data_IF_472442630950
#
_entry.id   IF_472442630950
#
_cell.length_a   1.000
_cell.length_b   1.000
_cell.length_c   1.000
_cell.angle_alpha   90.00
_cell.angle_beta   90.00
_cell.angle_gamma   90.00
#
_symmetry.space_group_name_H-M   'P 1'
#
loop_
_entity.id
_entity.type
_entity.pdbx_description
1 polymer ?
#
# COMPACT_ATOMS: atom_id res chain seq x y z
N UNK A 1 -2.37 17.85 19.80
CA UNK A 1 -0.81 18.08 19.94
C UNK A 1 -0.70 19.19 18.99
N UNK A 2 -0.80 20.46 19.21
CA UNK A 2 -0.17 21.18 18.72
C UNK A 2 1.17 21.13 17.81
N UNK A 3 1.04 20.66 16.88
CA UNK A 3 2.19 20.50 15.52
C UNK A 3 3.16 21.70 16.07
N UNK A 4 4.29 21.54 16.91
CA UNK A 4 5.53 22.31 16.83
C UNK A 4 6.01 22.18 15.37
N UNK A 5 6.15 23.23 14.57
CA UNK A 5 6.80 23.28 13.10
C UNK A 5 8.13 23.43 13.14
N UNK A 6 8.89 22.27 14.31
CA UNK A 6 10.06 22.15 14.03
C UNK A 6 10.75 21.10 13.04
N UNK A 7 10.76 21.80 12.11
CA UNK A 7 11.77 21.07 10.84
C UNK A 7 11.01 20.42 9.97
N UNK A 8 10.41 20.77 9.53
CA UNK A 8 9.73 19.61 7.85
C UNK A 8 10.60 19.23 6.98
N UNK A 9 10.96 18.14 7.62
CA UNK A 9 12.47 17.13 6.49
C UNK A 9 11.29 16.95 4.86
N UNK A 10 12.27 16.76 3.90
CA UNK A 10 11.60 16.24 2.79
C UNK A 10 12.22 14.95 2.39
N UNK A 11 11.43 14.09 2.14
CA UNK A 11 12.10 12.63 1.15
C UNK A 11 13.00 13.04 0.30
N UNK A 12 14.06 12.20 0.59
CA UNK A 12 15.46 12.42 -0.68
C UNK A 12 15.18 11.38 -1.30
N UNK A 13 14.87 9.90 -0.64
CA UNK A 13 15.52 8.73 -1.35
C UNK A 13 14.57 7.85 -0.54
N UNK A 14 13.77 6.41 -1.37
CA UNK A 14 12.77 5.53 -0.93
C UNK A 14 14.11 4.36 -1.53
N UNK A 15 14.15 3.45 -0.27
CA UNK A 15 14.74 2.79 -0.55
C UNK A 15 13.69 0.94 -0.14
N UNK A 16 13.33 0.22 -1.51
CA UNK A 16 12.61 -0.73 -1.38
C UNK A 16 13.30 -2.11 -0.91
N UNK A 17 12.68 -2.96 -0.18
CA UNK A 17 12.97 -3.74 0.12
C UNK A 17 11.84 -5.25 0.19
N UNK A 18 12.07 -6.34 0.89
CA UNK A 18 11.48 -7.15 1.81
C UNK A 18 11.36 -6.92 2.81
N UNK A 19 9.93 -7.48 3.83
CA UNK A 19 9.53 -7.14 5.09
C UNK A 19 10.55 -8.28 5.83
N UNK A 20 11.24 -8.21 6.67
CA UNK A 20 11.89 -10.01 7.12
C UNK A 20 10.38 -9.85 8.50
N UNK A 21 10.78 -11.29 8.50
CA UNK A 21 9.70 -11.84 9.70
C UNK A 21 9.71 -11.47 10.98
N UNK A 22 10.28 -10.73 11.45
CA UNK A 22 11.15 -10.22 12.54
C UNK A 22 10.63 -8.53 12.42
N UNK A 23 10.63 -8.14 11.49
CA UNK A 23 10.23 -6.54 11.20
C UNK A 23 8.86 -6.50 11.46
N UNK A 24 8.39 -7.55 10.74
CA UNK A 24 6.81 -7.64 10.55
C UNK A 24 6.76 -7.89 12.25
N UNK A 25 7.32 -8.63 12.88
CA UNK A 25 6.60 -9.17 14.25
C UNK A 25 7.00 -7.46 15.19
N UNK A 26 7.75 -6.67 14.70
CA UNK A 26 8.57 -5.64 15.66
C UNK A 26 7.56 -4.50 15.68
N UNK A 27 6.90 -4.28 14.24
CA UNK A 27 6.04 -3.25 13.55
C UNK A 27 4.35 -3.44 13.97
N UNK A 28 4.26 -5.26 14.56
CA UNK A 28 3.07 -5.29 14.64
C UNK A 28 2.50 -4.83 15.97
N UNK A 29 1.18 -4.01 15.83
CA UNK A 29 0.67 -3.56 17.71
C UNK A 29 0.01 -4.53 17.73
N UNK A 30 -0.69 -5.79 17.36
CA UNK A 30 -1.23 -7.19 18.16
C UNK A 30 -0.93 -8.26 16.80
N UNK A 31 -0.82 -9.15 17.67
CA UNK A 31 -1.31 -10.41 17.12
C UNK A 31 -2.73 -11.05 17.22
N UNK A 32 -2.82 -11.36 15.79
CA UNK A 32 -4.40 -11.71 15.46
C UNK A 32 -4.66 -12.69 15.25
N UNK A 33 -5.33 -13.50 16.10
CA UNK A 33 -5.63 -14.88 16.47
C UNK A 33 -7.58 -15.21 16.19
N UNK A 34 -8.29 -14.42 16.52
CA UNK A 34 -10.13 -14.99 16.46
C UNK A 34 -10.09 -14.65 15.01
N UNK A 35 -10.82 -15.46 14.20
CA UNK A 35 -11.27 -15.16 13.09
C UNK A 35 -12.33 -14.07 13.27
N UNK A 36 -13.24 -14.09 13.74
CA UNK A 36 -14.36 -13.21 14.09
C UNK A 36 -14.05 -11.48 14.46
N UNK A 37 -14.57 -11.06 13.47
CA UNK A 37 -15.08 -9.32 13.69
C UNK A 37 -15.70 -8.78 15.03
N UNK A 38 -16.76 -8.73 14.94
CA UNK A 38 -17.21 -8.76 16.03
C UNK A 38 -18.27 -9.45 16.83
N UNK A 39 -18.34 -9.15 18.28
CA UNK A 39 -18.89 -9.70 19.30
C UNK A 39 -21.32 -9.78 19.12
N UNK A 40 -21.91 -10.19 19.85
CA UNK A 40 -23.05 -10.37 19.70
C UNK A 40 -23.19 -9.14 19.64
N UNK A 41 -23.14 -7.89 21.10
CA UNK A 41 -23.40 -6.87 21.00
C UNK A 41 -22.75 -5.79 20.48
N UNK A 42 -22.08 -6.26 18.79
CA UNK A 42 -21.91 -5.45 17.63
C UNK A 42 -20.31 -4.48 18.19
N UNK A 43 -19.46 -4.85 19.08
CA UNK A 43 -18.22 -4.51 19.49
C UNK A 43 -16.98 -5.49 19.12
N UNK A 44 -16.30 -4.78 18.62
CA UNK A 44 -14.84 -5.48 17.91
C UNK A 44 -14.19 -6.34 18.56
N UNK A 45 -13.86 -7.56 18.91
CA UNK A 45 -13.52 -8.63 19.46
C UNK A 45 -12.08 -8.15 19.23
N UNK A 46 -11.75 -8.21 20.66
CA UNK A 46 -10.12 -8.26 21.41
C UNK A 46 -9.34 -9.47 20.33
N UNK A 47 -8.00 -8.67 19.61
CA UNK A 47 -7.36 -10.05 19.26
C UNK A 47 -7.99 -10.92 17.94
N UNK A 48 -9.23 -9.87 17.21
CA UNK A 48 -9.86 -10.01 16.12
C UNK A 48 -9.25 -9.18 14.97
N UNK A 49 -9.38 -9.16 13.99
CA UNK A 49 -9.47 -8.52 12.80
C UNK A 49 -9.67 -6.66 12.79
N UNK A 50 -10.57 -6.38 13.78
CA UNK A 50 -11.20 -5.30 14.20
C UNK A 50 -10.56 -5.16 15.43
N UNK A 51 -9.76 -5.44 16.01
CA UNK A 51 -8.92 -5.08 17.16
C UNK A 51 -8.84 -3.44 17.08
N UNK A 52 -9.38 -2.65 18.29
CA UNK A 52 -8.89 -1.12 18.49
C UNK A 52 -7.49 -0.75 18.14
N UNK A 53 -6.36 -1.68 19.05
CA UNK A 53 -5.09 -1.55 18.35
C UNK A 53 -4.51 -1.30 17.36
N UNK A 54 -5.36 -1.69 16.04
CA UNK A 54 -5.24 -1.31 14.92
C UNK A 54 -5.40 -0.43 14.34
N UNK A 55 -6.16 0.19 15.02
CA UNK A 55 -6.81 1.49 14.66
C UNK A 55 -8.31 1.77 15.00
N UNK A 56 -9.23 2.82 14.65
CA UNK A 56 -10.74 3.08 14.72
C UNK A 56 -11.23 3.62 13.29
N UNK A 57 -12.46 3.09 13.25
CA UNK A 57 -13.34 4.00 11.82
C UNK A 57 -14.02 4.34 12.84
N UNK A 58 -14.88 4.65 13.57
CA UNK A 58 -16.17 4.91 13.99
C UNK A 58 -15.87 6.34 14.64
N UNK A 59 -16.64 7.51 14.58
CA UNK A 59 -16.22 8.69 15.12
C UNK A 59 -16.19 8.82 16.42
N UNK A 60 -15.70 9.32 17.50
CA UNK A 60 -15.82 9.23 18.52
C UNK A 60 -14.95 8.15 19.14
N UNK A 61 -14.86 7.28 18.73
CA UNK A 61 -13.81 6.32 19.13
C UNK A 61 -12.53 6.49 19.58
N UNK A 62 -11.65 6.23 20.48
CA UNK A 62 -10.07 6.58 20.15
C UNK A 62 -9.45 5.36 20.22
N UNK A 63 -8.13 4.98 19.58
CA UNK A 63 -7.43 4.02 19.08
C UNK A 63 -6.61 3.70 20.65
N UNK A 64 -6.08 2.38 20.96
CA UNK A 64 -5.27 1.75 21.95
C UNK A 64 -4.35 1.82 22.05
N UNK A 65 -3.98 2.28 20.56
CA UNK A 65 -2.69 2.21 20.13
C UNK A 65 -1.75 3.75 20.42
N UNK A 66 -2.34 4.62 19.81
CA UNK A 66 -1.91 5.74 19.79
C UNK A 66 -2.87 6.85 20.50
N UNK A 67 -3.89 6.49 20.61
CA UNK A 67 -4.93 8.04 21.74
C UNK A 67 -5.80 8.71 20.74
N UNK A 68 -5.37 8.31 19.37
CA UNK A 68 -6.22 9.63 18.94
C UNK A 68 -7.40 9.20 18.00
N UNK A 69 -8.46 9.66 17.78
CA UNK A 69 -9.40 9.72 16.88
C UNK A 69 -8.71 9.33 15.55
N UNK A 70 -10.55 8.53 14.79
CA UNK A 70 -10.31 8.38 13.20
C UNK A 70 -9.28 9.24 12.42
N UNK A 71 -9.72 10.70 12.21
CA UNK A 71 -9.33 11.94 11.76
C UNK A 71 -7.96 11.61 11.74
N UNK A 72 -6.84 11.35 13.00
CA UNK A 72 -5.52 11.73 13.35
C UNK A 72 -4.71 10.42 13.30
N UNK A 73 -5.92 9.11 13.50
CA UNK A 73 -5.48 7.75 13.67
C UNK A 73 -4.97 7.21 11.93
N UNK A 74 -3.34 7.01 12.00
CA UNK A 74 -3.04 6.62 10.61
C UNK A 74 -2.96 4.98 10.38
N UNK A 75 -3.43 4.40 11.86
CA UNK A 75 -3.39 3.28 11.52
C UNK A 75 -2.09 1.96 12.07
N UNK A 76 -2.69 0.85 12.67
CA UNK A 76 -1.07 0.39 13.27
C UNK A 76 -1.30 -1.05 12.30
N UNK A 77 -0.24 -2.04 11.98
CA UNK A 77 -0.30 -3.31 11.49
C UNK A 77 -0.45 -4.33 12.81
N UNK A 78 -1.37 -5.16 12.08
CA UNK A 78 -0.96 -6.43 12.78
C UNK A 78 0.03 -7.93 12.25
N UNK A 79 -0.29 -8.53 13.44
CA UNK A 79 0.63 -9.67 12.39
C UNK A 79 -0.05 -11.15 12.45
N UNK A 80 -0.46 -12.08 11.82
CA UNK A 80 -0.54 -13.53 11.93
C UNK A 80 0.77 -13.92 11.96
N UNK A 81 0.63 -15.28 12.85
CA UNK A 81 1.85 -16.50 12.79
C UNK A 81 1.19 -17.77 11.84
N UNK A 82 1.93 -17.69 10.80
CA UNK A 82 1.85 -19.15 10.31
C UNK A 82 1.81 -20.31 11.15
N UNK A 83 1.30 -21.31 10.61
CA UNK A 83 1.42 -22.72 11.11
C UNK A 83 2.01 -23.18 10.02
N UNK A 84 2.27 -23.40 8.74
CA UNK A 84 3.46 -23.30 8.23
C UNK A 84 3.86 -22.62 7.20
N UNK A 85 4.94 -22.47 6.74
CA UNK A 85 5.68 -21.53 5.60
C UNK A 85 4.78 -21.60 4.32
N UNK A 86 4.68 -20.47 3.58
CA UNK A 86 3.59 -20.13 2.11
C UNK A 86 5.01 -19.23 1.15
N UNK A 87 4.53 -20.43 0.45
CA UNK A 87 5.45 -19.14 -0.83
C UNK A 87 4.27 -17.82 -1.26
N UNK A 88 4.96 -16.67 -1.19
CA UNK A 88 5.01 -15.82 -2.07
C UNK A 88 4.77 -15.53 -3.74
N UNK A 89 3.53 -15.47 -4.13
CA UNK A 89 2.82 -15.80 -5.46
C UNK A 89 3.85 -15.18 -6.57
N UNK A 90 4.02 -14.19 -5.84
CA UNK A 90 4.61 -12.91 -7.09
C UNK A 90 6.11 -13.22 -7.42
N UNK A 91 6.65 -14.11 -6.40
CA UNK A 91 8.43 -14.50 -6.76
C UNK A 91 8.32 -15.68 -6.61
N UNK A 92 7.42 -16.94 -6.94
CA UNK A 92 7.32 -18.14 -7.46
C UNK A 92 8.51 -18.37 -8.46
N UNK A 93 8.29 -17.70 -9.15
CA UNK A 93 8.88 -17.67 -10.92
C UNK A 93 10.26 -17.16 -10.61
N UNK A 94 10.90 -16.55 -9.53
CA UNK A 94 11.86 -16.11 -9.39
C UNK A 94 12.33 -17.33 -8.26
N UNK A 95 11.68 -17.75 -7.56
CA UNK A 95 12.43 -19.01 -6.55
C UNK A 95 12.91 -19.78 -7.61
N UNK A 96 11.74 -20.37 -8.41
CA UNK A 96 12.38 -21.33 -9.38
C UNK A 96 13.66 -21.19 -10.04
N UNK A 97 13.58 -19.76 -10.54
CA UNK A 97 15.16 -19.24 -11.25
C UNK A 97 16.61 -19.89 -10.64
N UNK A 98 16.44 -19.50 -8.90
CA UNK A 98 17.45 -19.51 -8.05
C UNK A 98 17.45 -21.21 -7.47
N UNK A 99 16.33 -21.72 -7.43
CA UNK A 99 16.34 -23.62 -6.96
C UNK A 99 16.86 -23.77 -8.33
N UNK A 100 17.29 -23.46 -9.90
CA UNK A 100 17.84 -24.11 -10.60
C UNK A 100 19.18 -23.77 -10.82
N UNK A 101 19.69 -22.55 -9.97
CA UNK A 101 21.52 -22.27 -9.74
C UNK A 101 22.05 -22.55 -8.99
N UNK A 102 21.33 -23.06 -7.44
CA UNK A 102 21.67 -23.44 -6.80
C UNK A 102 21.54 -25.33 -6.43
N UNK A 103 23.06 -25.49 -6.06
CA UNK A 103 22.86 -27.10 -4.95
C UNK A 103 22.15 -26.90 -4.24
N UNK A 104 21.09 -28.55 -4.43
CA UNK A 104 20.16 -29.25 -3.68
C UNK A 104 20.59 -29.21 -2.15
N UNK A 105 22.22 -29.68 -2.03
CA UNK A 105 22.80 -29.99 -0.61
C UNK A 105 23.43 -28.63 0.30
N UNK A 106 24.49 -28.46 -0.39
CA UNK A 106 25.41 -26.98 0.06
C UNK A 106 24.42 -25.51 -0.08
N UNK A 107 23.55 -25.66 -0.87
CA UNK A 107 23.11 -24.50 -1.00
C UNK A 107 24.02 -23.41 -1.82
N UNK A 108 24.95 -23.33 -1.93
CA UNK A 108 25.66 -22.73 -3.02
C UNK A 108 25.49 -22.25 -4.41
N UNK A 109 25.57 -21.11 -4.69
CA UNK A 109 25.97 -21.49 -6.50
C UNK A 109 26.62 -22.09 -7.27
N UNK A 110 26.37 -22.68 -8.49
CA UNK A 110 26.78 -23.98 -9.03
C UNK A 110 27.76 -23.05 -10.20
N UNK A 111 28.58 -22.88 -9.98
CA UNK A 111 29.79 -21.75 -10.36
C UNK A 111 31.37 -21.84 -9.58
N UNK A 112 32.08 -21.88 -10.44
CA UNK A 112 33.48 -22.08 -10.05
C UNK A 112 33.69 -20.88 -9.05
N UNK A 113 34.65 -20.63 -8.30
CA UNK A 113 35.13 -19.63 -7.68
C UNK A 113 35.63 -18.85 -8.74
N UNK A 114 36.67 -19.05 -9.66
CA UNK A 114 37.25 -18.24 -11.06
C UNK A 114 35.76 -17.14 -11.41
N UNK A 115 35.28 -18.36 -11.36
CA UNK A 115 33.85 -16.99 -12.65
C UNK A 115 32.97 -16.39 -11.52
N UNK A 116 32.96 -17.04 -10.18
CA UNK A 116 32.12 -15.82 -9.10
C UNK A 116 33.26 -14.50 -8.93
N UNK A 117 34.72 -15.02 -8.89
CA UNK A 117 35.27 -13.46 -9.08
C UNK A 117 35.44 -12.47 -10.29
N UNK A 118 35.36 -12.78 -11.42
CA UNK A 118 35.26 -12.46 -12.56
C UNK A 118 34.11 -11.49 -12.94
N UNK A 119 32.71 -12.58 -12.39
CA UNK A 119 31.41 -11.50 -12.09
C UNK A 119 31.32 -10.46 -11.40
N UNK A 120 31.91 -10.70 -9.95
CA UNK A 120 32.07 -9.84 -8.94
C UNK A 120 32.82 -8.91 -9.55
N UNK A 121 34.08 -9.16 -9.98
CA UNK A 121 34.59 -7.66 -10.59
C UNK A 121 34.08 -7.13 -12.07
N UNK A 122 33.23 -7.73 -12.31
CA UNK A 122 32.13 -7.23 -13.68
C UNK A 122 31.31 -6.11 -13.18
N UNK A 123 30.64 -6.56 -11.73
CA UNK A 123 29.40 -5.71 -11.35
C UNK A 123 29.81 -4.27 -10.77
N UNK A 124 31.07 -4.33 -9.84
CA UNK A 124 31.93 -3.50 -9.35
C UNK A 124 32.10 -2.58 -10.36
N UNK A 125 32.71 -2.66 -11.51
CA UNK A 125 33.05 -1.98 -12.69
C UNK A 125 31.68 -1.16 -13.06
N UNK A 126 31.00 -2.32 -13.24
CA UNK A 126 29.22 -1.57 -13.87
C UNK A 126 28.90 -0.77 -12.89
N UNK A 127 28.46 -0.96 -11.52
CA UNK A 127 28.08 0.17 -10.15
C UNK A 127 28.93 0.85 -9.82
N UNK A 128 29.91 1.29 -10.56
CA UNK A 128 30.93 2.37 -10.68
C UNK A 128 30.62 3.14 -11.87
N UNK A 129 29.90 2.78 -13.00
CA UNK A 129 30.34 3.45 -14.10
C UNK A 129 28.44 4.01 -14.35
N UNK A 130 27.74 3.14 -14.26
CA UNK A 130 26.33 3.61 -13.99
C UNK A 130 25.52 3.25 -12.95
N UNK A 131 25.84 3.27 -11.64
CA UNK A 131 25.02 3.50 -10.81
C UNK A 131 23.96 2.43 -10.37
N UNK A 132 24.03 1.55 -11.15
CA UNK A 132 22.92 0.86 -11.52
C UNK A 132 23.63 -0.63 -11.92
N UNK A 133 22.79 -2.14 -11.17
CA UNK A 133 23.02 -3.17 -11.44
C UNK A 133 22.86 -3.45 -12.69
N UNK A 134 24.03 -4.41 -13.16
CA UNK A 134 23.87 -4.98 -14.83
C UNK A 134 22.78 -5.98 -14.38
N UNK A 135 21.78 -6.32 -15.23
CA UNK A 135 20.62 -7.12 -15.31
C UNK A 135 21.33 -8.43 -16.55
N UNK A 136 21.94 -7.63 -17.69
CA UNK A 136 22.12 -9.17 -18.70
C UNK A 136 23.15 -9.52 -17.87
N UNK A 137 24.26 -9.37 -16.91
CA UNK A 137 25.31 -10.34 -16.62
C UNK A 137 24.76 -11.39 -15.76
N UNK A 138 23.90 -10.89 -15.19
CA UNK A 138 22.68 -11.89 -14.12
C UNK A 138 22.25 -12.91 -14.70
N UNK A 139 21.54 -12.35 -15.58
CA UNK A 139 20.61 -13.72 -16.72
C UNK A 139 21.89 -14.44 -17.55
N UNK A 140 23.25 -13.98 -17.64
CA UNK A 140 24.16 -14.88 -17.86
C UNK A 140 24.86 -16.29 -16.55
N UNK A 141 24.70 -15.57 -15.63
CA UNK A 141 24.48 -16.01 -14.32
C UNK A 141 23.77 -16.83 -14.11
N UNK A 142 22.60 -16.71 -14.54
CA UNK A 142 21.61 -17.60 -14.24
C UNK A 142 21.43 -18.93 -15.03
N UNK A 143 22.30 -18.34 -16.60
CA UNK A 143 22.11 -19.28 -17.87
C UNK A 143 22.88 -20.30 -17.61
N UNK A 144 24.47 -20.11 -17.11
CA UNK A 144 25.62 -20.74 -17.03
C UNK A 144 25.39 -21.78 -15.65
N UNK A 145 24.89 -21.29 -14.73
CA UNK A 145 24.59 -21.93 -13.13
C UNK A 145 23.32 -23.20 -13.61
N UNK A 146 22.79 -22.94 -14.72
CA UNK A 146 21.89 -23.90 -15.21
C UNK A 146 22.28 -25.02 -16.16
N UNK A 147 23.57 -24.44 -16.86
CA UNK A 147 23.96 -25.87 -17.32
C UNK A 147 24.89 -26.77 -16.62
N UNK A 148 25.24 -25.59 -15.40
CA UNK A 148 26.17 -26.93 -14.78
C UNK A 148 25.67 -28.20 -14.14
N UNK A 149 25.95 -29.15 -14.21
CA UNK A 149 25.72 -30.66 -13.95
C UNK A 149 25.88 -31.23 -12.66
N UNK A 150 26.94 -30.71 -11.83
CA UNK A 150 27.42 -31.15 -10.51
C UNK A 150 28.11 -29.59 -9.80
N UNK A 151 27.93 -30.02 -8.54
CA UNK A 151 28.81 -28.83 -7.55
C UNK A 151 29.83 -28.89 -7.87
N UNK A 152 30.88 -27.86 -7.73
CA UNK A 152 32.28 -27.60 -7.54
C UNK A 152 32.31 -27.85 -5.92
N UNK A 153 31.21 -27.19 -5.10
CA UNK A 153 32.15 -27.54 -3.62
C UNK A 153 31.67 -29.15 -3.15
N UNK A 154 30.59 -29.61 -3.44
CA UNK A 154 30.26 -30.98 -2.55
C UNK A 154 29.93 -32.40 -3.33
N UNK A 155 30.57 -31.88 -4.87
CA UNK A 155 30.26 -32.96 -5.55
C UNK A 155 28.84 -33.62 -6.29
N UNK A 156 27.84 -32.95 -5.50
CA UNK A 156 26.15 -33.56 -5.99
C UNK A 156 25.77 -33.27 -6.88
N UNK A 157 25.10 -34.04 -7.71
CA UNK A 157 24.55 -34.24 -8.88
C UNK A 157 23.61 -33.01 -8.72
N UNK A 158 22.99 -32.55 -9.64
CA UNK A 158 22.10 -31.62 -10.01
C UNK A 158 21.02 -32.12 -10.21
N UNK A 159 19.93 -31.94 -9.62
CA UNK A 159 18.13 -32.26 -9.84
C UNK A 159 17.34 -31.10 -10.37
N UNK A 160 16.27 -32.02 -11.74
CA UNK A 160 16.04 -30.87 -12.28
C UNK A 160 14.65 -30.28 -11.91
N UNK A 161 14.65 -29.00 -11.55
CA UNK A 161 13.60 -28.11 -10.83
C UNK A 161 12.32 -28.03 -11.95
N UNK A 162 11.04 -28.32 -11.65
CA UNK A 162 10.14 -28.02 -12.21
C UNK A 162 8.85 -27.65 -11.53
N UNK A 163 8.69 -26.30 -12.11
CA UNK A 163 7.36 -25.46 -11.35
C UNK A 163 5.91 -26.03 -12.13
N UNK A 164 4.99 -26.69 -10.97
CA UNK A 164 3.86 -26.71 -11.96
C UNK A 164 3.03 -25.60 -10.98
N UNK A 165 2.38 -24.44 -11.88
CA UNK A 165 1.37 -23.27 -12.46
C UNK A 165 0.73 -23.35 -10.95
N UNK A 166 0.81 -22.67 -9.67
CA UNK A 166 1.26 -21.58 -10.06
C UNK A 166 2.40 -21.68 -8.70
N UNK A 167 2.33 -22.49 -7.92
CA UNK A 167 3.34 -22.61 -6.54
C UNK A 167 4.12 -23.61 -6.44
N UNK A 168 3.39 -24.66 -7.17
CA UNK A 168 3.82 -26.25 -6.27
C UNK A 168 5.04 -26.94 -7.29
N UNK A 169 6.11 -27.10 -6.89
CA UNK A 169 7.86 -27.15 -6.88
C UNK A 169 7.78 -28.81 -7.10
N UNK A 170 8.44 -29.42 -8.20
CA UNK A 170 9.06 -31.08 -7.81
C UNK A 170 10.42 -30.62 -8.75
N UNK A 171 11.00 -32.29 -8.25
CA UNK A 171 12.31 -32.15 -7.91
C UNK A 171 12.64 -33.20 -8.92
N UNK A 172 12.95 -33.27 -9.87
CA UNK A 172 12.87 -35.13 -11.27
C UNK A 172 14.09 -35.97 -10.24
N UNK A 173 13.95 -36.99 -10.24
CA UNK A 173 15.07 -38.20 -9.46
C UNK A 173 14.89 -39.38 -10.36
N UNK A 174 16.43 -39.33 -11.18
CA UNK A 174 16.33 -40.23 -11.90
C UNK A 174 15.71 -41.82 -11.87
N UNK A 175 15.67 -42.43 -10.59
CA UNK A 175 15.57 -44.00 -10.35
C UNK A 175 13.74 -43.66 -9.25
N UNK A 176 13.08 -42.80 -9.38
CA UNK A 176 12.34 -42.43 -8.26
C UNK A 176 11.01 -41.39 -8.87
N UNK A 177 10.99 -41.05 -10.31
CA UNK A 177 10.22 -40.05 -10.32
C UNK A 177 10.22 -38.58 -9.90
N UNK A 178 9.18 -37.76 -10.33
CA UNK A 178 9.23 -36.32 -9.80
C UNK A 178 8.72 -36.31 -8.11
N UNK A 179 9.33 -35.59 -7.27
CA UNK A 179 9.30 -35.82 -5.97
C UNK A 179 8.70 -34.35 -5.40
N UNK A 180 7.69 -33.77 -5.16
CA UNK A 180 6.77 -32.58 -4.42
C UNK A 180 8.33 -32.14 -3.48
N UNK A 181 8.62 -30.83 -3.76
CA UNK A 181 9.46 -30.41 -2.81
C UNK A 181 8.62 -29.06 -2.13
N UNK A 182 8.57 -29.25 -0.53
CA UNK A 182 7.78 -28.37 0.02
C UNK A 182 8.34 -27.16 0.32
N UNK A 183 7.22 -26.24 0.78
CA UNK A 183 7.93 -24.71 1.04
C UNK A 183 9.22 -24.40 2.30
N UNK A 184 8.66 -25.42 3.53
CA UNK A 184 9.98 -25.69 4.42
C UNK A 184 11.24 -26.27 3.92
N UNK A 185 11.12 -27.16 3.12
CA UNK A 185 12.18 -27.51 2.64
C UNK A 185 13.12 -26.20 1.34
N UNK A 186 12.34 -25.92 0.94
CA UNK A 186 12.88 -24.65 0.37
C UNK A 186 13.38 -23.48 0.90
N UNK A 187 12.56 -23.23 2.19
CA UNK A 187 13.05 -22.06 3.13
C UNK A 187 14.48 -22.55 3.80
N UNK A 188 14.95 -23.64 3.61
CA UNK A 188 15.94 -24.50 4.46
C UNK A 188 17.07 -24.78 3.46
N UNK A 189 16.55 -24.42 1.81
CA UNK A 189 18.19 -24.21 1.27
C UNK A 189 17.87 -22.69 0.70
N UNK A 190 17.00 -21.89 1.38
CA UNK A 190 17.22 -20.74 0.63
C UNK A 190 18.73 -20.08 1.96
N UNK A 191 18.05 -20.45 2.80
CA UNK A 191 18.69 -19.62 4.39
C UNK A 191 20.16 -20.13 4.29
N UNK A 192 20.63 -21.64 3.87
CA UNK A 192 21.75 -22.04 3.60
C UNK A 192 22.76 -20.96 3.09
N UNK A 193 21.89 -20.19 2.21
CA UNK A 193 23.01 -19.02 1.02
C UNK A 193 23.87 -18.32 1.98
N UNK A 194 24.90 -18.19 1.05
CA UNK A 194 25.56 -16.89 1.47
C UNK A 194 25.48 -15.60 0.99
N UNK A 195 25.94 -14.76 1.69
CA UNK A 195 25.62 -13.19 1.52
C UNK A 195 26.56 -12.85 -0.01
N UNK A 196 27.54 -13.57 -0.01
CA UNK A 196 28.56 -13.14 -1.37
C UNK A 196 27.41 -14.01 -2.49
N UNK A 197 26.84 -15.26 -2.17
CA UNK A 197 26.02 -15.95 -3.73
C UNK A 197 24.75 -15.12 -3.46
N UNK A 198 24.34 -14.19 -2.66
CA UNK A 198 23.13 -13.26 -3.16
C UNK A 198 23.14 -12.30 -4.00
N UNK A 199 24.79 -11.37 -3.37
CA UNK A 199 25.28 -10.50 -4.12
C UNK A 199 25.70 -10.61 -5.57
N UNK A 200 25.82 -11.92 -6.23
CA UNK A 200 26.16 -12.51 -7.13
C UNK A 200 25.12 -12.42 -8.03
N UNK A 201 23.62 -12.87 -7.17
CA UNK A 201 22.49 -13.16 -7.98
C UNK A 201 21.94 -11.92 -7.65
N UNK A 202 22.45 -10.62 -7.61
CA UNK A 202 21.78 -9.25 -7.38
C UNK A 202 20.83 -9.16 -6.32
N UNK A 203 20.77 -9.86 -5.05
CA UNK A 203 19.81 -9.73 -4.09
C UNK A 203 20.63 -9.09 -2.93
N UNK A 204 19.86 -8.39 -2.35
CA UNK A 204 21.02 -6.85 -1.40
C UNK A 204 20.36 -8.32 -0.38
N UNK A 205 21.19 -8.76 0.95
CA UNK A 205 21.62 -9.36 1.65
C UNK A 205 20.94 -8.62 3.12
N UNK A 206 21.29 -7.45 3.02
CA UNK A 206 20.22 -6.42 4.03
C UNK A 206 18.59 -6.09 3.68
N UNK A 207 18.48 -6.27 2.68
CA UNK A 207 16.97 -5.62 2.05
C UNK A 207 15.93 -6.27 1.57
N UNK A 208 16.80 -7.82 1.13
CA UNK A 208 16.04 -8.67 0.40
C UNK A 208 16.36 -9.99 0.22
N UNK A 209 16.25 -10.58 0.94
CA UNK A 209 17.04 -11.87 1.56
C UNK A 209 15.90 -12.74 1.13
N UNK A 210 16.26 -13.65 0.63
CA UNK A 210 15.51 -14.62 -0.22
C UNK A 210 14.47 -15.91 0.33
N UNK A 211 15.26 -16.07 1.44
CA UNK A 211 14.49 -16.81 2.60
C UNK A 211 12.92 -16.23 3.21
N UNK A 212 12.82 -14.66 3.10
CA UNK A 212 11.97 -14.39 3.44
C UNK A 212 10.66 -13.95 2.11
N UNK A 213 11.16 -14.13 1.24
CA UNK A 213 9.95 -14.77 -0.14
C UNK A 213 8.88 -16.07 0.81
N UNK A 214 9.66 -16.86 1.58
CA UNK A 214 8.71 -17.65 2.19
C UNK A 214 8.08 -17.23 3.25
N UNK A 215 6.63 -17.16 3.23
CA UNK A 215 5.65 -16.29 4.58
C UNK A 215 5.90 -16.63 5.89
N UNK A 216 6.47 -16.57 6.67
CA UNK A 216 6.30 -17.67 8.03
C UNK A 216 5.18 -16.69 8.97
N UNK A 217 5.34 -15.67 8.68
CA UNK A 217 4.67 -14.31 9.06
C UNK A 217 3.49 -13.42 8.27
N UNK A 218 2.34 -13.12 8.51
CA UNK A 218 1.71 -12.40 7.33
C UNK A 218 1.43 -11.27 7.82
N UNK A 219 1.96 -9.81 7.39
CA UNK A 219 1.40 -8.77 8.29
C UNK A 219 0.19 -8.01 7.79
N UNK A 220 -0.54 -7.71 8.89
CA UNK A 220 -2.04 -7.22 8.65
C UNK A 220 -2.37 -5.91 8.53
N UNK A 221 -3.32 -5.44 7.56
CA UNK A 221 -3.27 -3.96 6.81
C UNK A 221 -4.17 -3.66 8.18
N UNK A 222 -4.03 -2.11 8.70
CA UNK A 222 -4.50 -1.47 9.57
C UNK A 222 -6.19 -1.69 9.05
N UNK A 223 -7.34 -0.94 10.07
CA UNK A 223 -8.48 -1.11 10.20
C UNK A 223 -8.78 -0.03 9.29
N UNK A 224 -8.07 1.28 8.93
CA UNK A 224 -7.86 2.52 8.07
C UNK A 224 -8.24 1.94 6.73
N UNK A 225 -6.95 0.68 6.00
CA UNK A 225 -6.80 0.43 4.78
C UNK A 225 -8.60 -0.43 4.67
N UNK A 226 -8.91 -1.26 5.02
CA UNK A 226 -10.16 -1.87 5.01
C UNK A 226 -11.16 -1.37 5.91
N UNK A 227 -11.65 -0.44 5.71
CA UNK A 227 -12.90 0.57 6.06
C UNK A 227 -14.60 -0.48 5.80
N UNK A 228 -14.96 -0.63 6.75
CA UNK A 228 -16.61 -1.23 6.80
C UNK A 228 -17.35 -0.23 6.07
N UNK A 229 -18.62 -0.65 5.27
CA UNK A 229 -19.57 0.15 4.85
C UNK A 229 -21.25 -0.74 5.33
N UNK A 230 -21.44 0.44 6.28
CA UNK A 230 -22.64 0.34 6.74
C UNK A 230 -23.64 0.82 5.71
N UNK A 231 -24.47 -0.22 4.83
CA UNK A 231 -25.66 0.05 4.37
C UNK A 231 -26.34 0.48 4.83
N UNK A 232 -27.57 0.98 4.23
CA UNK A 232 -28.83 2.04 4.87
C UNK A 232 -30.10 1.21 5.85
N UNK A 233 -29.77 -0.27 5.44
CA UNK A 233 -30.19 -1.00 6.16
C UNK A 233 -29.89 -0.92 7.71
N UNK A 234 -28.31 -0.53 7.71
CA UNK A 234 -28.03 -1.04 9.39
C UNK A 234 -27.22 -1.90 9.00
N UNK A 235 -26.76 -2.93 8.48
CA UNK A 235 -26.10 -3.82 8.03
C UNK A 235 -24.28 -3.47 7.51
N UNK A 236 -23.92 -4.17 8.70
CA UNK A 236 -22.54 -3.68 7.96
C UNK A 236 -21.66 -4.64 6.94
N UNK A 237 -21.89 -4.11 5.82
CA UNK A 237 -20.69 -4.81 5.00
C UNK A 237 -19.31 -4.58 5.27
N UNK A 238 -18.51 -5.91 4.97
CA UNK A 238 -16.91 -5.69 5.52
C UNK A 238 -16.56 -5.77 4.19
N UNK A 239 -15.33 -5.06 4.27
CA UNK A 239 -14.36 -4.89 3.05
C UNK A 239 -13.80 -6.20 2.60
N UNK A 240 -13.69 -6.43 1.24
CA UNK A 240 -13.64 -7.51 0.73
C UNK A 240 -12.07 -8.08 0.97
N UNK A 241 -10.86 -7.72 1.41
CA UNK A 241 -9.62 -8.14 2.51
C UNK A 241 -10.23 -8.50 3.83
N UNK A 242 -11.14 -7.60 4.45
CA UNK A 242 -11.38 -8.38 5.80
C UNK A 242 -11.71 -9.87 5.65
N UNK A 243 -12.67 -9.87 4.73
CA UNK A 243 -13.31 -11.11 4.19
C UNK A 243 -12.09 -12.30 4.24
N UNK A 244 -10.86 -12.01 3.23
CA UNK A 244 -10.35 -12.85 3.08
C UNK A 244 -9.43 -13.39 4.13
N UNK A 245 -9.19 -12.40 5.15
CA UNK A 245 -8.06 -12.66 6.06
C UNK A 245 -9.33 -13.30 6.98
N UNK A 246 -10.18 -12.90 7.41
CA UNK A 246 -11.08 -14.08 8.19
C UNK A 246 -11.05 -15.95 7.70
N UNK A 247 -10.72 -16.01 6.23
CA UNK A 247 -10.43 -17.17 5.64
C UNK A 247 -9.25 -17.47 6.20
N UNK A 248 -8.14 -16.71 5.75
CA UNK A 248 -6.72 -17.03 6.40
C UNK A 248 -6.54 -17.57 7.82
N UNK A 249 -7.35 -17.16 8.47
CA UNK A 249 -7.47 -17.31 10.27
C UNK A 249 -7.83 -18.68 10.27
N UNK A 250 -8.90 -18.64 9.97
CA UNK A 250 -9.84 -19.78 10.41
C UNK A 250 -8.97 -21.00 9.66
N UNK A 251 -8.81 -21.20 8.53
CA UNK A 251 -7.86 -22.34 7.50
C UNK A 251 -6.18 -22.58 8.81
N UNK A 252 -5.62 -21.08 9.21
CA UNK A 252 -4.42 -21.50 9.90
C UNK A 252 -4.80 -21.98 11.37
N UNK A 253 -5.68 -21.44 12.00
CA UNK A 253 -6.10 -22.11 13.05
C UNK A 253 -6.09 -23.79 13.08
N UNK A 254 -7.18 -24.49 12.23
CA UNK A 254 -7.54 -25.52 12.05
C UNK A 254 -6.64 -26.46 11.57
N UNK A 255 -5.41 -25.80 10.59
CA UNK A 255 -3.87 -26.12 10.63
C UNK A 255 -3.11 -26.49 11.76
N UNK A 256 -3.50 -25.85 12.50
CA UNK A 256 -2.32 -25.90 13.94
C UNK A 256 -3.52 -26.95 14.69
N UNK A 257 -4.46 -26.33 14.59
CA UNK A 257 -5.07 -27.60 16.07
C UNK A 257 -4.59 -29.16 15.22
N UNK A 258 -5.10 -29.29 14.21
CA UNK A 258 -4.93 -30.89 13.60
C UNK A 258 -3.49 -31.45 13.39
N UNK A 259 -2.19 -30.48 13.27
CA UNK A 259 -1.14 -30.81 13.85
C UNK A 259 -0.96 -30.89 15.18
N UNK A 260 -1.56 -29.89 16.30
CA UNK A 260 -1.23 -30.50 17.00
C UNK A 260 -2.05 -31.71 18.20
N UNK A 261 -3.26 -32.23 17.27
CA UNK A 261 -3.57 -33.42 17.42
C UNK A 261 -3.07 -34.43 16.95
N UNK A 262 -2.10 -34.06 16.16
CA UNK A 262 -1.20 -35.53 15.44
C UNK A 262 -2.07 -35.92 14.19
N UNK A 263 -2.83 -35.16 13.77
CA UNK A 263 -3.56 -35.70 12.70
C UNK A 263 -2.79 -36.48 11.10
N UNK A 264 -3.17 -37.00 10.46
CA UNK A 264 -2.55 -37.85 9.11
C UNK A 264 -2.29 -36.82 8.29
N UNK A 265 -0.55 -37.26 7.39
CA UNK A 265 0.02 -36.21 7.04
C UNK A 265 -0.96 -35.46 5.80
N UNK A 266 -1.26 -36.98 4.94
CA UNK A 266 -2.96 -35.68 4.18
C UNK A 266 -3.25 -35.24 4.09
N UNK A 267 -4.32 -35.22 5.29
CA UNK A 267 -5.41 -34.25 5.97
C UNK A 267 -3.92 -32.83 6.19
N UNK A 268 -3.29 -32.72 6.95
CA UNK A 268 -2.61 -31.31 7.09
C UNK A 268 -1.51 -31.16 6.11
N UNK A 269 -1.51 -31.76 4.47
CA UNK A 269 -1.06 -31.21 3.60
C UNK A 269 -2.12 -30.44 2.70
N UNK A 270 -3.68 -31.84 2.67
CA UNK A 270 -4.84 -30.56 1.96
C UNK A 270 -5.27 -29.49 2.71
N UNK A 271 -4.95 -29.36 4.09
CA UNK A 271 -5.32 -27.98 4.83
C UNK A 271 -4.16 -26.91 4.35
N UNK A 272 -2.94 -27.35 4.66
CA UNK A 272 -1.28 -26.22 3.74
C UNK A 272 -1.81 -25.86 2.46
N UNK A 273 -2.39 -26.74 1.44
CA UNK A 273 -2.50 -26.40 0.36
C UNK A 273 -3.87 -25.57 0.03
N UNK A 274 -4.65 -25.51 1.08
CA UNK A 274 -5.94 -24.68 1.39
C UNK A 274 -5.00 -22.84 1.65
N UNK A 275 -4.18 -23.16 2.98
CA UNK A 275 -3.78 -21.96 3.61
C UNK A 275 -3.37 -20.89 2.02
N UNK A 276 -2.27 -22.28 1.60
CA UNK A 276 -1.91 -21.58 0.05
C UNK A 276 -2.41 -20.47 -0.84
N UNK A 277 -3.84 -21.43 -0.99
CA UNK A 277 -4.77 -20.93 -1.98
C UNK A 277 -5.23 -19.71 -1.38
N UNK A 278 -5.50 -19.03 0.08
CA UNK A 278 -6.08 -18.57 0.61
C UNK A 278 -5.20 -17.41 0.82
N UNK A 279 -4.15 -17.27 0.83
CA UNK A 279 -2.93 -16.28 0.89
C UNK A 279 -2.63 -15.93 -0.46
N UNK A 280 -2.60 -16.80 -1.24
CA UNK A 280 -2.40 -16.31 -3.00
C UNK A 280 -3.39 -15.88 -3.40
N UNK A 281 -4.82 -15.93 -3.45
CA UNK A 281 -5.91 -15.15 -3.55
C UNK A 281 -5.84 -13.74 -3.08
N UNK A 282 -5.64 -13.45 -1.65
CA UNK A 282 -5.35 -12.23 -0.91
C UNK A 282 -4.02 -11.57 -1.28
N UNK A 283 -3.00 -11.72 -2.07
CA UNK A 283 -2.55 -11.33 -2.79
C UNK A 283 -2.77 -10.83 -3.82
N UNK A 284 -3.41 -11.84 -5.01
CA UNK A 284 -3.66 -11.35 -5.97
C UNK A 284 -5.06 -12.34 -6.31
N UNK A 285 -6.15 -11.86 -6.48
CA UNK A 285 -7.40 -12.63 -7.10
C UNK A 285 -7.33 -13.57 -8.50
N UNK A 286 -6.69 -12.55 -9.62
CA UNK A 286 -6.67 -12.99 -10.94
C UNK A 286 -5.45 -14.11 -11.24
N UNK A 287 -4.88 -14.35 -10.23
CA UNK A 287 -3.48 -15.21 -10.92
C UNK A 287 -4.22 -16.51 -11.98
N UNK A 288 -3.48 -17.06 -12.74
CA UNK A 288 -3.56 -17.79 -13.59
C UNK A 288 -3.62 -19.42 -12.67
N UNK A 289 -4.50 -20.58 -13.22
CA UNK A 289 -4.58 -21.73 -12.88
C UNK A 289 -5.21 -21.96 -11.37
N UNK A 290 -5.82 -20.83 -10.85
CA UNK A 290 -6.14 -20.76 -9.46
C UNK A 290 -7.79 -20.11 -9.21
N UNK A 291 -9.11 -21.10 -8.53
CA UNK A 291 -10.33 -20.37 -8.93
C UNK A 291 -10.31 -19.03 -8.36
N UNK A 292 -10.62 -18.02 -8.36
CA UNK A 292 -11.19 -16.80 -7.92
C UNK A 292 -11.92 -16.45 -6.66
N UNK A 293 -11.63 -16.42 -5.77
CA UNK A 293 -12.67 -16.09 -4.38
C UNK A 293 -13.54 -15.33 -4.48
N UNK A 294 -14.60 -15.50 -4.60
CA UNK A 294 -16.02 -15.22 -4.62
C UNK A 294 -16.78 -14.76 -3.23
N UNK A 295 -17.60 -13.70 -3.11
CA UNK A 295 -18.24 -13.62 -1.77
C UNK A 295 -19.13 -14.47 -1.86
N UNK A 296 -20.25 -14.54 -1.13
CA UNK A 296 -21.52 -15.13 -1.16
C UNK A 296 -22.64 -15.19 -2.31
N UNK A 297 -22.04 -13.64 -2.47
CA UNK A 297 -23.30 -13.65 -3.86
C UNK A 297 -22.78 -13.74 -5.23
N UNK A 298 -21.56 -14.57 -5.24
CA UNK A 298 -20.91 -14.69 -6.65
C UNK A 298 -19.82 -13.45 -6.90
N UNK A 299 -20.11 -12.23 -6.67
CA UNK A 299 -18.98 -11.47 -7.16
C UNK A 299 -17.45 -11.67 -6.69
N UNK A 300 -16.79 -11.61 -7.28
CA UNK A 300 -15.26 -11.85 -7.34
C UNK A 300 -14.83 -10.83 -6.40
N UNK A 301 -13.63 -11.29 -5.23
CA UNK A 301 -13.46 -10.32 -4.75
C UNK A 301 -12.06 -9.36 -5.09
N UNK A 302 -12.05 -8.22 -4.40
CA UNK A 302 -11.21 -7.09 -4.78
C UNK A 302 -9.54 -6.75 -4.08
N UNK A 303 -9.02 -7.93 -4.01
CA UNK A 303 -7.72 -7.87 -3.04
C UNK A 303 -6.55 -6.89 -3.53
N UNK A 304 -5.41 -6.86 -2.84
CA UNK A 304 -3.99 -6.31 -2.86
C UNK A 304 -4.39 -6.15 -4.49
N UNK A 305 -3.41 -7.45 -5.64
CA UNK A 305 -3.18 -6.45 -6.89
C UNK A 305 -4.18 -5.78 -7.80
N UNK A 306 -5.66 -6.08 -7.15
CA UNK A 306 -6.44 -5.04 -7.44
C UNK A 306 -6.99 -3.55 -7.25
N UNK A 307 -6.51 -4.00 -5.83
CA UNK A 307 -6.55 -2.13 -5.52
C UNK A 307 -5.52 -1.33 -6.07
N UNK A 308 -4.29 -1.85 -6.67
CA UNK A 308 -3.18 -1.28 -6.87
C UNK A 308 -3.17 -0.69 -8.25
N UNK A 309 -3.96 -2.05 -9.23
CA UNK A 309 -3.67 -2.25 -10.59
C UNK A 309 -4.66 -1.76 -10.81
N UNK A 310 -4.61 -1.15 -12.58
CA UNK A 310 -6.20 -0.99 -13.21
C UNK A 310 -6.46 0.68 -13.55
N UNK A 311 -7.60 0.71 -14.23
CA UNK A 311 -8.21 1.94 -14.26
C UNK A 311 -8.63 2.47 -13.35
N UNK A 312 -9.34 1.86 -12.52
CA UNK A 312 -10.14 2.10 -11.13
C UNK A 312 -8.67 2.16 -9.89
N UNK A 313 -7.50 1.81 -10.17
CA UNK A 313 -6.52 0.91 -9.37
C UNK A 313 -6.11 2.70 -8.64
N UNK A 314 -5.36 2.72 -7.38
CA UNK A 314 -4.85 3.44 -6.65
C UNK A 314 -3.91 4.92 -7.60
N UNK A 315 -2.85 3.83 -8.11
CA UNK A 315 -1.82 4.43 -8.78
C UNK A 315 -2.60 5.28 -10.36
N UNK A 316 -3.85 5.11 -11.04
CA UNK A 316 -3.96 6.06 -12.15
C UNK A 316 -4.96 6.78 -11.35
N UNK A 317 -6.23 6.48 -10.31
CA UNK A 317 -7.36 7.25 -9.81
C UNK A 317 -7.05 7.79 -8.65
N UNK A 318 -5.81 7.98 -7.73
CA UNK A 318 -5.71 8.28 -6.30
C UNK A 318 -4.12 8.77 -6.33
N UNK A 319 -3.24 8.66 -7.24
CA UNK A 319 -1.92 8.86 -7.61
C UNK A 319 -1.71 10.45 -8.51
N UNK A 320 -1.72 9.68 -9.89
CA UNK A 320 -2.10 10.44 -10.99
C UNK A 320 -2.57 11.59 -11.10
N UNK A 321 -3.79 10.78 -10.94
CA UNK A 321 -4.72 12.07 -11.28
C UNK A 321 -6.00 12.06 -9.50
N UNK A 322 -5.95 13.22 -9.23
CA UNK A 322 -6.70 13.58 -7.91
C UNK A 322 -7.93 14.43 -8.70
N UNK A 323 -8.95 13.99 -7.68
CA UNK A 323 -9.93 15.21 -8.03
C UNK A 323 -9.45 16.43 -7.19
N UNK A 324 -10.05 17.62 -7.62
CA UNK A 324 -9.19 19.16 -7.01
C UNK A 324 -10.22 19.44 -6.03
N UNK A 325 -10.70 20.41 -5.27
CA UNK A 325 -11.25 20.86 -4.65
C UNK A 325 -11.13 22.58 -4.93
N UNK A 326 -11.95 23.66 -5.02
CA UNK A 326 -11.86 25.25 -5.72
C UNK A 326 -11.60 24.65 -6.86
N UNK A 327 -12.20 24.07 -7.44
CA UNK A 327 -12.88 23.97 -9.19
C UNK A 327 -14.39 24.27 -9.74
N UNK A 328 -14.88 24.63 -10.90
CA UNK A 328 -16.13 24.87 -11.06
C UNK A 328 -16.11 24.60 -12.68
N UNK A 329 -17.47 24.17 -13.05
CA UNK A 329 -17.49 23.60 -14.65
C UNK A 329 -18.50 24.15 -14.99
N UNK A 330 -19.29 24.95 -16.11
CA UNK A 330 -19.68 25.48 -16.65
C UNK A 330 -19.84 25.38 -18.04
N UNK A 331 -21.12 25.96 -18.73
CA UNK A 331 -20.97 25.96 -20.83
C UNK A 331 -19.98 27.75 -20.75
N UNK A 332 -19.74 27.14 -21.94
CA UNK A 332 -18.89 28.41 -22.58
C UNK A 332 -20.15 29.25 -23.27
N UNK A 333 -19.91 30.81 -23.59
CA UNK A 333 -20.74 31.67 -24.11
C UNK A 333 -19.63 32.68 -24.64
N UNK A 334 -19.66 33.17 -25.68
CA UNK A 334 -18.68 34.31 -26.16
C UNK A 334 -19.48 35.43 -25.60
N UNK A 335 -18.07 36.45 -25.60
CA UNK A 335 -18.41 38.11 -25.32
C UNK A 335 -17.47 38.58 -25.62
N UNK A 336 -17.53 39.23 -26.52
CA UNK A 336 -16.26 40.34 -27.57
C UNK A 336 -16.09 41.68 -26.78
N UNK A 337 -17.01 42.28 -25.62
CA UNK A 337 -16.54 42.95 -24.82
C UNK A 337 -15.85 42.66 -23.45
N UNK A 338 -15.07 42.07 -23.16
CA UNK A 338 -14.00 41.84 -22.45
C UNK A 338 -12.34 41.35 -23.09
N UNK A 339 -11.56 41.97 -22.13
CA UNK A 339 -10.28 42.01 -22.46
C UNK A 339 -9.84 40.51 -22.94
N UNK A 340 -9.03 40.25 -24.21
CA UNK A 340 -8.74 38.30 -24.29
C UNK A 340 -8.12 37.85 -22.80
N UNK A 341 -7.89 38.79 -21.93
CA UNK A 341 -7.18 37.87 -21.00
C UNK A 341 -8.04 37.68 -19.67
N UNK A 342 -9.29 38.37 -19.78
CA UNK A 342 -10.53 38.34 -18.96
C UNK A 342 -11.49 37.16 -19.16
N UNK A 343 -11.95 36.35 -17.90
CA UNK A 343 -12.55 35.71 -18.32
C UNK A 343 -14.34 36.15 -17.38
N UNK A 344 -15.18 36.13 -17.68
CA UNK A 344 -16.51 36.29 -17.50
C UNK A 344 -16.91 34.87 -16.22
N UNK A 345 -17.35 35.45 -14.96
CA UNK A 345 -17.08 34.42 -14.18
C UNK A 345 -18.20 34.42 -13.57
N UNK A 346 -19.41 33.35 -13.37
CA UNK A 346 -20.84 33.78 -12.90
C UNK A 346 -21.01 34.07 -11.08
N UNK A 347 -21.63 35.11 -10.95
CA UNK A 347 -21.74 35.23 -9.61
C UNK A 347 -22.00 34.66 -8.69
N UNK A 348 -22.89 33.46 -9.02
CA UNK A 348 -22.79 32.25 -8.40
C UNK A 348 -21.53 31.47 -7.83
N UNK A 349 -20.87 31.20 -8.41
CA UNK A 349 -19.24 30.26 -8.57
C UNK A 349 -18.69 31.71 -7.85
N UNK A 350 -18.74 32.96 -8.54
CA UNK A 350 -17.64 33.92 -7.23
C UNK A 350 -17.90 33.93 -5.58
N UNK A 351 -19.27 33.81 -5.47
CA UNK A 351 -19.83 33.70 -3.95
C UNK A 351 -19.32 32.67 -3.44
N UNK A 352 -19.00 31.17 -4.47
CA UNK A 352 -18.78 30.07 -3.49
C UNK A 352 -17.21 29.47 -3.77
N UNK A 353 -17.28 30.01 -4.66
CA UNK A 353 -14.99 29.69 -4.57
C UNK A 353 -14.63 30.99 -3.62
N UNK A 354 -13.68 30.85 -3.20
CA UNK A 354 -12.81 31.95 -2.20
C UNK A 354 -11.55 31.96 -2.21
N UNK A 355 -11.12 32.91 -1.77
CA UNK A 355 -9.29 32.96 -1.92
C UNK A 355 -9.08 33.24 -0.51
N UNK A 356 -7.86 32.42 0.10
CA UNK A 356 -7.31 33.12 1.40
C UNK A 356 -6.72 33.99 1.18
N UNK A 357 -6.67 35.40 1.79
CA UNK A 357 -6.53 36.35 1.82
C UNK A 357 -6.19 36.57 3.65
N UNK A 358 -4.33 36.88 3.42
CA UNK A 358 -3.69 37.37 5.22
C UNK A 358 -3.94 38.35 5.05
N UNK A 359 -4.67 38.83 6.26
CA UNK A 359 -4.78 40.08 6.70
C UNK A 359 -3.37 41.07 7.21
N UNK A 360 -3.26 42.06 6.50
CA UNK A 360 -2.12 43.50 6.61
C UNK A 360 -2.41 44.40 6.98
N UNK A 361 -1.75 45.27 7.48
CA UNK A 361 -2.09 46.81 7.85
C UNK A 361 -2.48 47.17 6.82
N UNK A 362 -2.16 47.32 5.12
CA UNK A 362 -2.76 47.51 4.34
C UNK A 362 -4.37 47.14 3.76
N UNK A 363 -4.58 46.17 4.07
CA UNK A 363 -6.13 45.63 3.68
C UNK A 363 -6.48 45.10 4.53
N UNK A 364 -6.52 45.56 5.78
CA UNK A 364 -7.61 45.37 6.93
C UNK A 364 -8.83 46.06 6.66
N UNK A 365 -8.91 47.21 6.37
CA UNK A 365 -9.88 48.13 5.66
C UNK A 365 -11.26 47.24 5.15
N UNK A 366 -10.18 46.97 4.14
CA UNK A 366 -11.52 46.24 3.07
C UNK A 366 -11.51 45.09 3.35
N UNK A 367 -11.14 44.28 4.18
CA UNK A 367 -11.26 42.81 4.48
C UNK A 367 -12.50 42.49 5.68
N UNK A 368 -12.54 44.30 6.67
CA UNK A 368 -13.85 44.18 7.26
C UNK A 368 -14.55 44.63 6.53
N UNK A 369 -14.88 45.23 5.40
CA UNK A 369 -16.20 45.83 4.85
C UNK A 369 -16.72 44.08 3.97
N UNK A 370 -15.46 43.18 3.99
CA UNK A 370 -16.61 42.00 2.57
C UNK A 370 -16.85 41.03 4.12
N UNK A 371 -16.37 41.20 5.02
CA UNK A 371 -16.94 40.43 6.77
C UNK A 371 -18.27 40.70 6.85
N UNK A 372 -18.75 42.68 6.86
CA UNK A 372 -19.59 43.08 6.89
C UNK A 372 -20.55 42.78 6.32
N UNK A 373 -20.37 42.31 4.65
CA UNK A 373 -21.03 42.21 3.22
C UNK A 373 -21.47 40.59 3.81
N UNK A 374 -20.84 39.70 4.31
CA UNK A 374 -20.97 38.19 4.42
C UNK A 374 -21.03 37.67 3.26
N UNK A 375 -21.60 36.24 3.17
CA UNK A 375 -21.38 35.18 2.38
C UNK A 375 -22.21 35.86 1.31
N UNK A 376 -23.56 35.98 1.24
CA UNK A 376 -24.61 36.17 0.46
C UNK A 376 -24.67 37.21 -0.74
N UNK A 377 -24.28 38.03 0.13
CA UNK A 377 -23.51 39.38 -0.83
C UNK A 377 -22.37 39.49 -1.52
N UNK A 378 -22.20 39.82 -2.71
CA UNK A 378 -20.80 40.08 -3.33
C UNK A 378 -20.71 41.57 -3.71
N UNK A 379 -19.46 42.30 -3.60
CA UNK A 379 -18.37 41.40 -3.01
C UNK A 379 -18.41 41.02 -1.15
N UNK A 380 -18.03 39.87 -1.05
CA UNK A 380 -18.09 39.38 0.74
C UNK A 380 -17.17 38.34 0.62
N UNK A 381 -17.41 37.56 2.14
CA UNK A 381 -16.69 36.18 2.56
C UNK A 381 -17.35 35.41 3.63
N UNK A 382 -16.99 34.10 3.18
CA UNK A 382 -17.70 32.92 3.76
C UNK A 382 -16.88 32.67 5.20
N UNK A 383 -15.70 32.48 4.65
CA UNK A 383 -14.97 31.68 6.53
C UNK A 383 -13.63 32.78 6.79
N UNK A 384 -13.52 33.05 8.11
CA UNK A 384 -12.33 33.86 8.79
C UNK A 384 -11.57 32.86 9.52
N UNK A 385 -10.41 32.64 9.49
CA UNK A 385 -9.46 31.79 10.20
C UNK A 385 -8.43 32.60 10.97
N UNK A 386 -8.91 32.24 12.10
CA UNK A 386 -7.96 32.84 13.34
C UNK A 386 -6.46 32.44 13.25
N UNK A 387 -5.58 33.71 14.12
CA UNK A 387 -4.26 32.93 14.51
C UNK A 387 -4.42 31.69 14.79
N UNK A 388 -5.06 30.72 15.88
CA UNK A 388 -5.39 29.42 16.51
C UNK A 388 -5.17 28.63 15.13
N UNK A 389 -5.33 29.11 13.76
CA UNK A 389 -6.26 28.16 13.08
C UNK A 389 -7.64 27.69 13.07
N UNK A 390 -8.23 28.09 14.47
CA UNK A 390 -10.04 28.00 13.76
C UNK A 390 -10.46 28.66 13.07
N UNK A 391 -11.30 27.71 12.06
CA UNK A 391 -12.10 28.51 10.71
C UNK A 391 -13.38 28.59 11.65
N UNK A 392 -13.83 30.23 11.43
CA UNK A 392 -15.57 30.66 11.66
C UNK A 392 -16.25 30.84 10.23
N UNK A 393 -17.32 30.06 10.15
CA UNK A 393 -18.13 30.34 9.08
C UNK A 393 -19.25 31.12 9.57
N UNK A 394 -18.84 31.91 8.02
CA UNK A 394 -19.53 33.38 8.41
C UNK A 394 -21.60 32.95 8.33
N UNK A 395 -21.70 32.24 7.62
CA UNK A 395 -22.94 31.97 7.65
C UNK A 395 -24.06 31.53 8.79
N UNK A 396 -23.58 31.44 10.07
CA UNK A 396 -23.87 30.91 11.21
C UNK A 396 -23.87 32.18 12.09
N UNK A 397 -23.02 33.20 11.98
CA UNK A 397 -22.16 34.67 13.11
C UNK A 397 -23.63 35.27 13.01
N UNK A 398 -24.35 35.36 14.23
CA UNK A 398 -25.14 36.33 14.30
C UNK A 398 -25.09 37.82 14.16
N UNK A 399 -23.93 37.90 14.89
CA UNK A 399 -23.30 39.81 14.65
C UNK A 399 -22.13 39.54 13.91
N UNK A 400 -22.06 40.16 13.20
CA UNK A 400 -20.95 40.54 12.26
C UNK A 400 -19.98 41.34 12.05
N UNK A 401 -20.41 42.31 12.75
CA UNK A 401 -19.75 43.66 13.17
C UNK A 401 -18.81 43.88 14.38
N UNK A 402 -19.11 42.74 15.31
CA UNK A 402 -18.32 41.97 16.61
C UNK A 402 -16.63 41.76 15.98
N UNK A 403 -17.50 40.82 15.02
CA UNK A 403 -16.04 39.55 14.18
C UNK A 403 -15.28 40.91 13.58
N UNK A 404 -16.18 41.41 12.64
CA UNK A 404 -14.82 41.84 11.70
C UNK A 404 -14.66 43.42 12.62
N UNK A 405 -14.62 43.95 13.69
CA UNK A 405 -13.83 44.91 14.78
C UNK A 405 -12.58 43.77 15.26
N UNK A 406 -13.09 42.51 15.77
CA UNK A 406 -12.19 41.33 16.43
C UNK A 406 -10.37 41.10 14.98
N UNK A 407 -10.94 41.83 13.64
CA UNK A 407 -9.92 41.29 12.96
C UNK A 407 -8.28 41.96 12.98
N UNK A 408 -7.32 40.91 13.19
CA UNK A 408 -6.37 41.91 13.23
C UNK A 408 -5.13 41.41 12.60
N UNK A 409 -3.81 41.76 11.99
CA UNK A 409 -3.12 41.08 11.41
C UNK A 409 -2.66 39.71 11.86
N UNK A 410 -2.47 39.06 10.57
CA UNK A 410 -2.33 37.58 11.11
C UNK A 410 -3.50 36.41 11.30
N UNK A 411 -4.72 37.60 11.12
CA UNK A 411 -5.96 36.23 10.91
C UNK A 411 -5.88 36.44 8.88
N UNK A 412 -6.46 35.39 8.46
CA UNK A 412 -7.05 34.96 6.85
C UNK A 412 -8.78 35.02 6.96
N UNK A 413 -8.67 35.55 6.15
CA UNK A 413 -10.25 35.87 5.19
C UNK A 413 -10.39 35.17 4.12
N UNK A 414 -11.16 34.54 4.03
CA UNK A 414 -11.73 33.19 2.54
C UNK A 414 -12.63 34.43 1.96
N UNK A 415 -12.26 35.59 1.08
CA UNK A 415 -13.01 36.11 0.70
C UNK A 415 -13.59 35.56 -1.21
N UNK A 416 -14.66 36.11 -1.17
CA UNK A 416 -15.62 35.49 -2.92
C UNK A 416 -14.08 36.13 -3.89
N UNK A 417 -14.21 35.62 -5.03
CA UNK A 417 -13.40 36.57 -6.24
C UNK A 417 -13.99 37.56 -6.51
N UNK A 418 -12.92 38.56 -6.91
CA UNK A 418 -13.25 39.87 -7.30
C UNK A 418 -12.33 39.85 -8.59
N UNK A 419 -12.81 40.89 -9.62
CA UNK A 419 -12.40 41.36 -10.62
C UNK A 419 -10.78 41.91 -10.49
N UNK A 420 -9.84 40.93 -11.49
CA UNK A 420 -8.56 40.95 -11.20
C UNK A 420 -8.00 39.93 -10.36
N UNK A 421 -9.18 39.18 -9.97
CA UNK A 421 -8.33 37.39 -9.23
C UNK A 421 -7.60 36.64 -10.63
N UNK A 422 -6.36 36.18 -10.50
CA UNK A 422 -5.68 35.43 -11.28
C UNK A 422 -6.33 33.58 -11.57
N UNK A 423 -6.88 33.50 -12.35
CA UNK A 423 -7.95 31.86 -12.42
C UNK A 423 -7.08 31.30 -13.25
N UNK A 424 -7.27 29.81 -13.36
CA UNK A 424 -6.47 28.93 -14.58
C UNK A 424 -8.06 28.71 -15.15
N UNK A 425 -7.91 28.68 -17.04
CA UNK A 425 -9.09 28.25 -17.29
C UNK A 425 -8.87 26.98 -18.25
N UNK A 426 -9.42 25.95 -18.04
CA UNK A 426 -9.20 24.70 -18.71
C UNK A 426 -10.18 24.10 -19.44
N UNK A 427 -9.84 23.46 -21.21
CA UNK A 427 -10.69 22.96 -21.78
C UNK A 427 -10.42 21.48 -21.97
N UNK A 428 -11.05 20.40 -21.52
CA UNK A 428 -11.16 19.10 -21.64
C UNK A 428 -11.40 19.07 -23.14
N UNK A 429 -10.72 17.83 -23.83
CA UNK A 429 -8.97 17.22 -23.68
C UNK A 429 -8.26 18.40 -23.56
N UNK A 430 -6.56 18.34 -22.55
CA UNK A 430 -5.78 19.03 -22.93
C UNK A 430 -4.67 18.22 -23.51
N UNK A 431 -4.70 18.19 -24.77
CA UNK A 431 -3.84 18.26 -25.68
C UNK A 431 -1.98 19.21 -25.61
N UNK A 432 -2.65 20.17 -25.78
CA UNK A 432 -1.52 21.27 -25.67
C UNK A 432 -1.32 21.68 -24.49
N UNK A 433 0.07 22.08 -24.26
CA UNK A 433 -0.03 23.22 -22.94
C UNK A 433 -0.32 24.17 -22.92
N UNK A 434 -1.03 24.74 -24.23
CA UNK A 434 -1.76 25.83 -23.84
C UNK A 434 -3.33 25.63 -24.06
N UNK A 435 -3.94 24.52 -23.63
CA UNK A 435 -4.68 23.98 -23.23
C UNK A 435 -5.33 24.84 -21.25
N UNK A 436 -4.12 25.37 -20.74
CA UNK A 436 -4.34 25.46 -19.33
C UNK A 436 -3.77 26.56 -19.38
#
# INVERSE_FOLDING_TARGET
>A
MSYSFSRTKLIEKIKFGLLSPDEIRKMSAARIITADTYDEDGLPIPSGLMDQRLGTIEPGQRCQTCGNLVSNCMGHFGHIELARPVIHVGYAKKVLKVLRSICPECSRLLLTEEEMETFRQEEITHRRIFFETDEDAKKIVFKRARKSKACPYCGAKKKKVVIEKPTTFYEEEEAKGSRRITPIEILERLTKMTDNDLRILGVSPENARLEWVILTVLPIPPVCARPSITLDSGIRSEDDLTHKLVDVIRINQRLRENIDAGAPHLIVEDLWELLQYHITTYLDNQVSGIPPARHRSGRALRTLTQRLKGKEGRFRSNLSGKRVDFSARSVISPNPFISINDVGVPMEIAKILTIPTNINSWNIEEMKQLVLNGPFNHPGANYIIRSDRRRIDLRYVKNRKIISEMLAPGYTVERHLADGDLVLFNRQPSLHRMSI
#
